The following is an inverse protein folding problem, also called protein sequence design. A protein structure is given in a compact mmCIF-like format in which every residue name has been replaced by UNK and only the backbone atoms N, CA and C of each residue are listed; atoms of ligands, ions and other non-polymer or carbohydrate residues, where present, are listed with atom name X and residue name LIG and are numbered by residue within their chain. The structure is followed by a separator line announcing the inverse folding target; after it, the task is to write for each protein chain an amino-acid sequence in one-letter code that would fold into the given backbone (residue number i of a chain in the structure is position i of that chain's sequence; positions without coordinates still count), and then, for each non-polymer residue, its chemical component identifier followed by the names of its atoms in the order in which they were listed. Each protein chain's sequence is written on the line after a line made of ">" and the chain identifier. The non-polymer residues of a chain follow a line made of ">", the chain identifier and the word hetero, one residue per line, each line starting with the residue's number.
data_IF_170536599467
#
_entry.id   IF_170536599467
#
_cell.length_a   1.000
_cell.length_b   1.000
_cell.length_c   1.000
_cell.angle_alpha   90.00
_cell.angle_beta   90.00
_cell.angle_gamma   90.00
#
_symmetry.space_group_name_H-M   'P 1'
#
loop_
_entity.id
_entity.type
_entity.pdbx_description
1 polymer ?
#
# COMPACT_ATOMS: atom_id res chain seq x y z
N UNK A 1 0.56 -3.38 -14.53
CA UNK A 1 -0.17 -3.75 -12.98
C UNK A 1 0.13 -3.29 -11.88
N UNK A 2 -1.17 -3.24 -11.66
CA UNK A 2 -1.88 -2.23 -10.27
C UNK A 2 -2.45 -3.15 -9.23
N UNK A 3 -1.82 -2.86 -8.25
CA UNK A 3 -2.04 -3.33 -6.81
C UNK A 3 -2.23 -2.50 -5.56
N UNK A 4 -3.79 -2.58 -4.88
CA UNK A 4 -3.59 -2.27 -3.74
C UNK A 4 -3.41 -3.08 -2.46
N UNK A 5 -2.05 -2.34 -1.77
CA UNK A 5 -2.01 -3.30 -0.93
C UNK A 5 -2.89 -2.24 0.79
N UNK A 6 -3.74 -2.85 1.34
CA UNK A 6 -4.67 -2.65 2.75
C UNK A 6 -3.23 -3.12 4.30
N UNK A 7 -2.63 -2.27 4.63
CA UNK A 7 -2.01 -2.83 5.18
C UNK A 7 -1.91 -1.90 6.79
N UNK A 8 -1.91 -3.55 7.94
CA UNK A 8 -2.22 -3.15 9.26
C UNK A 8 -1.02 -3.21 9.48
N UNK A 9 -0.60 -1.94 11.17
CA UNK A 9 0.35 -2.08 11.63
C UNK A 9 0.56 -2.02 13.06
N UNK A 10 1.35 -2.72 13.58
CA UNK A 10 1.44 -3.40 14.90
C UNK A 10 0.79 -2.40 16.00
N UNK A 11 1.19 -1.30 15.58
CA UNK A 11 0.59 0.12 16.85
C UNK A 11 -0.12 0.95 15.86
N UNK A 12 -1.00 1.96 16.20
CA UNK A 12 -1.48 3.41 15.47
C UNK A 12 -0.72 4.40 15.99
N UNK A 13 0.26 4.71 16.91
CA UNK A 13 0.79 5.10 16.99
C UNK A 13 1.76 6.26 16.19
N UNK A 14 1.98 7.46 16.24
CA UNK A 14 2.47 8.24 15.70
C UNK A 14 4.08 7.87 15.11
N UNK A 15 4.77 7.18 16.03
CA UNK A 15 6.09 6.58 15.89
C UNK A 15 5.93 5.50 14.77
N UNK A 16 5.24 4.69 15.24
CA UNK A 16 4.63 3.20 14.00
C UNK A 16 4.31 3.79 13.00
N UNK A 17 3.55 4.73 12.61
CA UNK A 17 3.07 5.00 11.37
C UNK A 17 4.29 5.90 10.89
N UNK A 18 5.09 6.75 11.35
CA UNK A 18 5.91 7.56 10.69
C UNK A 18 7.34 6.50 10.35
N UNK A 19 7.68 5.77 10.92
CA UNK A 19 8.48 4.61 10.65
C UNK A 19 7.88 3.72 9.52
N UNK A 20 6.88 3.58 9.33
CA UNK A 20 6.32 2.50 8.40
C UNK A 20 6.49 3.81 6.71
N UNK A 21 6.31 4.94 7.36
CA UNK A 21 6.41 5.80 6.13
C UNK A 21 7.61 5.69 5.46
N UNK A 22 9.00 5.90 6.39
CA UNK A 22 10.37 6.16 6.03
C UNK A 22 10.48 4.56 5.43
N UNK A 23 10.01 3.60 5.79
CA UNK A 23 10.43 2.59 5.43
C UNK A 23 10.47 2.29 3.54
N UNK A 24 8.58 2.84 3.66
CA UNK A 24 8.59 2.41 2.53
C UNK A 24 8.75 3.51 1.48
N UNK A 25 8.69 4.45 1.75
CA UNK A 25 10.01 6.01 1.01
C UNK A 25 10.64 5.54 -0.18
N UNK A 26 11.94 4.24 0.10
CA UNK A 26 12.74 4.20 -0.78
C UNK A 26 12.18 3.12 -2.04
N UNK A 27 10.66 2.62 -1.86
CA UNK A 27 10.38 1.69 -2.61
C UNK A 27 9.61 2.00 -3.74
N UNK A 28 10.51 1.92 -4.97
CA UNK A 28 9.58 2.32 -6.09
C UNK A 28 8.59 2.35 -6.64
N UNK A 29 8.09 0.74 -6.12
CA UNK A 29 6.67 0.40 -6.74
C UNK A 29 5.72 0.63 -6.03
N UNK A 30 6.06 1.18 -4.95
CA UNK A 30 4.92 1.91 -3.89
C UNK A 30 5.13 3.12 -4.37
N UNK A 31 3.78 3.36 -5.24
CA UNK A 31 3.71 5.07 -5.93
C UNK A 31 2.74 5.90 -4.99
N UNK A 32 1.91 5.37 -3.99
CA UNK A 32 1.06 6.45 -3.51
C UNK A 32 1.35 5.26 -2.07
N UNK A 33 1.07 6.41 -1.16
CA UNK A 33 0.57 5.85 0.54
C UNK A 33 -0.11 7.17 1.11
N UNK A 34 -1.26 6.28 1.51
CA UNK A 34 -2.08 6.59 2.22
C UNK A 34 -2.80 6.86 3.54
N UNK A 35 -2.50 7.35 4.64
CA UNK A 35 -2.91 6.79 5.61
C UNK A 35 -4.44 7.27 5.61
N UNK A 36 -5.40 5.58 6.56
CA UNK A 36 -6.62 5.65 6.57
C UNK A 36 -7.20 5.44 7.89
N UNK A 37 -8.42 6.20 8.13
CA UNK A 37 -9.25 5.86 8.94
C UNK A 37 -10.10 4.76 8.63
N UNK A 38 -10.62 3.27 9.57
CA UNK A 38 -11.30 2.72 9.34
C UNK A 38 -10.52 1.42 9.48
N UNK A 39 -11.34 0.18 8.32
CA UNK A 39 -10.55 -1.08 8.78
C UNK A 39 -8.43 -1.44 8.61
N UNK A 40 -8.25 -0.45 7.68
CA UNK A 40 -6.67 -0.40 7.56
C UNK A 40 -6.04 0.48 8.04
N UNK A 41 -4.70 0.47 8.28
CA UNK A 41 -4.08 1.71 8.83
C UNK A 41 -3.29 2.28 7.14
N UNK A 42 -2.65 1.89 6.76
CA UNK A 42 -2.68 2.34 5.70
C UNK A 42 -2.64 1.45 4.36
N UNK A 43 -2.63 2.65 3.40
CA UNK A 43 -3.19 2.06 2.20
C UNK A 43 -1.91 2.09 0.96
N UNK A 44 -1.22 1.47 0.36
CA UNK A 44 -0.05 1.95 -0.98
C UNK A 44 -0.84 1.11 -2.30
N UNK A 45 -0.75 2.26 -3.32
CA UNK A 45 -1.01 2.01 -4.30
C UNK A 45 0.14 1.30 -5.11
N UNK A 46 0.69 0.09 -5.82
CA UNK A 46 1.88 -0.32 -6.31
C UNK A 46 1.95 -0.90 -7.76
N UNK A 47 3.02 -0.53 -8.32
CA UNK A 47 2.74 -0.73 -9.90
C UNK A 47 4.08 -1.61 -9.87
N UNK A 48 3.75 -2.90 -10.51
CA UNK A 48 4.48 -3.78 -11.20
C UNK A 48 4.69 -3.98 -12.24
N UNK A 49 5.04 -4.91 -13.40
CA UNK A 49 5.01 -5.22 -14.55
C UNK A 49 4.67 -6.89 -14.85
N UNK A 50 4.16 -7.19 -13.93
CA UNK A 50 3.28 -8.65 -13.44
C UNK A 50 2.80 -8.44 -12.09
N UNK A 51 1.66 -9.87 -12.06
CA UNK A 51 1.75 -10.22 -10.64
C UNK A 51 2.61 -10.92 -10.11
N UNK A 52 2.96 -11.49 -10.54
CA UNK A 52 5.17 -12.21 -10.64
C UNK A 52 5.85 -11.01 -9.84
N UNK A 53 6.00 -10.22 -10.42
CA UNK A 53 6.74 -9.25 -9.86
C UNK A 53 6.61 -8.63 -8.73
N UNK A 54 4.94 -8.05 -8.60
CA UNK A 54 4.11 -7.80 -7.50
C UNK A 54 4.49 -8.54 -6.15
N UNK A 55 4.25 -10.34 -6.33
CA UNK A 55 4.50 -11.15 -5.44
C UNK A 55 5.63 -11.38 -4.95
N UNK A 56 6.66 -10.70 -6.00
CA UNK A 56 8.44 -10.91 -5.30
C UNK A 56 8.40 -9.63 -4.91
N UNK A 57 8.19 -8.26 -4.88
CA UNK A 57 8.02 -7.24 -4.26
C UNK A 57 7.66 -7.21 -2.99
N UNK A 58 6.14 -7.73 -2.39
CA UNK A 58 5.49 -7.99 -1.42
C UNK A 58 5.97 -9.14 -0.51
N UNK A 59 6.97 -10.69 -1.02
CA UNK A 59 8.02 -10.75 -0.11
C UNK A 59 9.34 -9.89 0.07
N UNK A 60 9.99 -9.09 -0.69
CA UNK A 60 11.28 -9.32 -0.12
C UNK A 60 10.79 -7.65 0.01
N UNK A 61 9.73 -7.24 0.35
CA UNK A 61 9.91 -5.73 1.13
C UNK A 61 8.93 -5.25 2.03
N UNK A 62 7.69 -5.86 1.54
CA UNK A 62 6.39 -5.40 2.28
C UNK A 62 6.62 -6.02 3.63
N UNK A 63 6.58 -7.09 3.46
CA UNK A 63 6.26 -8.17 4.50
C UNK A 63 7.42 -8.09 5.62
N UNK A 64 8.39 -7.46 5.18
CA UNK A 64 9.75 -7.38 5.74
C UNK A 64 9.96 -6.16 6.82
N UNK A 65 8.99 -4.89 6.29
CA UNK A 65 9.03 -4.16 7.21
C UNK A 65 8.44 -4.37 8.69
N UNK A 66 9.24 -4.28 9.88
CA UNK A 66 8.66 -5.08 11.04
C UNK A 66 7.52 -4.38 12.08
N UNK A 67 7.13 -3.42 11.41
CA UNK A 67 5.68 -2.68 12.08
C UNK A 67 4.73 -3.46 11.25
N UNK A 68 4.71 -3.76 10.29
CA UNK A 68 3.40 -4.34 9.29
C UNK A 68 2.88 -5.88 10.35
N UNK A 69 1.90 -5.38 10.69
CA UNK A 69 0.86 -6.40 11.57
C UNK A 69 0.77 -7.39 10.10
N UNK A 70 -0.35 -7.18 9.47
CA UNK A 70 -0.82 -7.92 8.18
C UNK A 70 -1.00 -6.63 6.86
N UNK A 71 -1.10 -7.95 5.96
CA UNK A 71 -1.18 -6.80 4.83
C UNK A 71 -2.34 -7.51 3.67
N UNK A 72 -3.42 -7.23 3.10
CA UNK A 72 -3.71 -8.09 1.61
C UNK A 72 -4.34 -7.20 0.85
N UNK A 73 -3.80 -7.69 0.17
CA UNK A 73 -3.77 -7.45 -1.49
C UNK A 73 -5.53 -7.42 -1.98
N UNK A 74 -5.41 -6.04 -3.29
CA UNK A 74 -6.95 -5.69 -4.15
C UNK A 74 -5.85 -5.91 -5.10
N UNK A 75 -6.34 -6.52 -6.61
CA UNK A 75 -5.62 -6.77 -7.67
C UNK A 75 -7.00 -5.23 -8.68
N UNK A 76 -6.32 -4.35 -9.33
CA UNK A 76 -7.12 -3.24 -10.04
C UNK A 76 -7.11 -4.43 -11.39
N UNK A 77 -8.54 -4.34 -11.71
CA UNK A 77 -8.42 -5.13 -12.81
C UNK A 77 -8.85 -4.05 -13.95
N UNK A 78 -9.92 -3.07 -14.02
CA UNK A 78 -10.53 -1.99 -14.82
C UNK A 78 -10.82 -0.82 -14.46
N UNK A 79 -10.67 0.27 -14.48
CA UNK A 79 -10.72 1.60 -14.44
C UNK A 79 -12.18 1.59 -15.42
N UNK A 80 -13.47 1.97 -14.94
CA UNK A 80 -14.35 1.93 -15.29
C UNK A 80 -15.12 3.27 -15.81
N UNK A 81 -14.53 4.48 -14.90
CA UNK A 81 -15.27 5.67 -15.02
C UNK A 81 -13.88 6.39 -14.30
N UNK A 82 -13.49 7.53 -14.98
CA UNK A 82 -12.54 8.73 -14.35
C UNK A 82 -13.82 10.02 -14.55
N UNK A 83 -13.33 10.74 -13.73
CA UNK A 83 -13.89 11.91 -13.52
C UNK A 83 -13.09 12.72 -12.61
N UNK A 84 -12.89 14.22 -12.85
CA UNK A 84 -11.76 15.38 -12.35
C UNK A 84 -12.58 15.82 -11.46
N UNK A 85 -13.83 16.13 -11.76
CA UNK A 85 -15.19 16.99 -11.23
C UNK A 85 -15.22 16.41 -9.90
N UNK A 86 -15.21 17.06 -8.87
CA UNK A 86 -15.89 16.48 -7.47
C UNK A 86 -17.08 16.90 -7.37
N UNK A 87 -18.06 16.06 -7.53
CA UNK A 87 -19.52 16.69 -7.17
C UNK A 87 -20.10 16.78 -5.71
N UNK A 88 -20.13 17.93 -5.72
CA UNK A 88 -20.23 18.38 -3.78
C UNK A 88 -21.28 18.74 -3.66
#
# INVERSE_FOLDING_TARGET
>A
FTAYARVWLTSQDLETVERFIQESQPLPEAVECHLMAGECDVMLRIVAADLTAYRQFQIDHLTRIDCVHNAKTEVHMEQVKLTSELSV
#
